data_IF_792244638071
#
_entry.id   IF_792244638071
#
_cell.length_a   1.000
_cell.length_b   1.000
_cell.length_c   1.000
_cell.angle_alpha   90.00
_cell.angle_beta   90.00
_cell.angle_gamma   90.00
#
_symmetry.space_group_name_H-M   'P 1'
#
loop_
_entity.id
_entity.type
_entity.pdbx_description
1 polymer ?
#
# COMPACT_ATOMS: atom_id res chain seq x y z
N UNK A 1 54.14 33.15 -4.50
CA UNK A 1 53.31 31.97 -5.25
C UNK A 1 52.23 31.58 -3.97
N UNK A 2 52.52 31.19 -2.94
CA UNK A 2 51.79 30.76 -1.60
C UNK A 2 50.96 31.22 -1.30
N UNK A 3 51.14 32.88 -1.42
CA UNK A 3 50.25 33.63 -0.68
C UNK A 3 48.86 34.19 -2.07
N UNK A 4 49.02 34.38 -2.77
CA UNK A 4 48.01 34.04 -4.63
C UNK A 4 47.02 32.65 -4.33
N UNK A 5 47.27 31.36 -3.72
CA UNK A 5 47.13 30.55 -3.43
C UNK A 5 45.80 30.58 -2.39
N UNK A 6 46.74 30.70 -1.40
CA UNK A 6 46.26 30.99 -0.35
C UNK A 6 44.74 32.00 -0.14
N UNK A 7 44.93 33.18 -1.28
CA UNK A 7 43.40 33.92 -1.05
C UNK A 7 42.37 33.33 -2.03
N UNK A 8 43.53 33.02 -3.01
CA UNK A 8 41.88 32.04 -3.97
C UNK A 8 41.23 30.95 -2.85
N UNK A 9 42.33 30.29 -2.01
CA UNK A 9 41.27 28.89 -1.27
C UNK A 9 40.48 29.90 -0.03
N UNK A 10 40.51 30.74 0.23
CA UNK A 10 40.11 31.40 1.09
C UNK A 10 38.94 32.16 0.85
N UNK A 11 38.75 32.78 -0.60
CA UNK A 11 37.55 32.82 -1.50
C UNK A 11 36.51 31.74 -1.95
N UNK A 12 37.46 30.74 -2.48
CA UNK A 12 36.32 29.77 -2.71
C UNK A 12 35.83 28.83 -1.53
N UNK A 13 36.38 29.15 -0.20
CA UNK A 13 36.01 28.09 0.85
C UNK A 13 34.67 29.20 1.45
N UNK A 14 34.64 30.84 0.91
CA UNK A 14 34.30 31.31 1.45
C UNK A 14 32.38 31.37 0.50
N UNK A 15 32.72 31.54 -0.56
CA UNK A 15 32.03 31.26 -1.40
C UNK A 15 31.47 29.50 -1.43
N UNK A 16 31.70 29.00 -1.03
CA UNK A 16 31.04 27.64 -1.14
C UNK A 16 30.57 27.16 0.57
N UNK A 17 30.54 28.15 1.15
CA UNK A 17 29.48 28.71 2.77
C UNK A 17 28.46 29.10 2.34
N UNK A 18 28.06 29.84 0.92
CA UNK A 18 26.87 30.57 0.86
C UNK A 18 26.19 29.43 0.12
N UNK A 19 26.43 28.57 -0.82
CA UNK A 19 26.12 26.79 -0.94
C UNK A 19 25.52 26.34 -0.02
N UNK A 20 23.97 26.02 -0.27
CA UNK A 20 23.03 24.81 0.74
C UNK A 20 23.25 23.93 -0.04
N UNK A 21 23.96 22.73 0.54
CA UNK A 21 23.80 21.22 -0.13
C UNK A 21 22.35 20.56 0.44
N UNK A 22 22.25 20.18 1.46
CA UNK A 22 21.35 19.91 2.19
C UNK A 22 21.41 19.78 3.48
N UNK A 23 19.50 19.71 4.01
CA UNK A 23 19.26 19.79 5.80
C UNK A 23 18.72 18.65 5.85
N UNK A 24 18.76 18.67 7.02
CA UNK A 24 17.81 17.57 7.69
C UNK A 24 16.57 18.56 8.56
N UNK A 25 15.26 18.42 8.20
CA UNK A 25 14.23 19.09 9.02
C UNK A 25 13.25 18.25 9.68
N UNK A 26 12.21 18.63 10.38
CA UNK A 26 11.35 17.87 11.09
C UNK A 26 9.90 18.68 10.28
N UNK A 27 8.97 17.94 9.63
CA UNK A 27 7.66 18.44 9.10
C UNK A 27 6.99 19.18 10.46
N UNK A 28 6.12 20.55 10.17
CA UNK A 28 5.36 21.06 11.13
C UNK A 28 4.30 21.05 10.86
N UNK A 29 4.03 20.91 9.41
CA UNK A 29 2.30 21.19 9.05
C UNK A 29 2.34 20.76 7.26
N UNK A 30 1.38 20.23 7.15
CA UNK A 30 1.11 19.48 5.37
C UNK A 30 0.02 20.11 4.78
N UNK A 31 0.26 20.14 3.74
CA UNK A 31 -0.96 20.84 2.84
C UNK A 31 -1.49 19.98 1.60
N UNK A 32 -2.69 19.19 1.71
CA UNK A 32 -2.44 18.34 0.60
C UNK A 32 -3.43 18.33 -0.16
N UNK A 33 -3.22 18.13 -1.36
CA UNK A 33 -4.22 18.52 -2.46
C UNK A 33 -5.88 17.43 -1.93
N UNK A 34 -6.99 18.18 -1.50
CA UNK A 34 -7.84 17.69 -0.87
C UNK A 34 -9.38 17.85 -1.65
N UNK A 35 -9.29 18.60 -2.81
CA UNK A 35 -10.04 18.72 -3.49
C UNK A 35 -9.76 19.26 -4.95
N UNK A 36 -10.35 19.40 -6.13
CA UNK A 36 -10.04 19.92 -6.95
C UNK A 36 -9.63 21.22 -7.21
N UNK A 37 -10.29 22.32 -6.35
CA UNK A 37 -10.22 23.52 -6.16
C UNK A 37 -9.32 23.92 -5.07
N UNK A 38 -8.40 23.27 -4.65
CA UNK A 38 -7.85 23.44 -3.39
C UNK A 38 -6.05 24.09 -4.43
N UNK A 39 -5.51 25.10 -4.10
CA UNK A 39 -3.71 25.59 -4.54
C UNK A 39 -2.55 24.59 -4.19
N UNK A 40 -2.75 23.65 -3.26
CA UNK A 40 -2.14 22.90 -2.82
C UNK A 40 -1.44 22.08 -3.96
N UNK A 41 0.04 21.85 -3.24
CA UNK A 41 0.81 21.19 -4.52
C UNK A 41 1.63 20.36 -3.76
N UNK A 42 1.04 19.11 -2.94
CA UNK A 42 2.24 18.26 -2.58
C UNK A 42 3.37 19.08 -1.74
N UNK A 43 3.29 19.67 -0.62
CA UNK A 43 3.81 20.65 0.12
C UNK A 43 3.94 20.38 1.44
N UNK A 44 4.60 20.85 2.44
CA UNK A 44 5.12 21.24 3.72
C UNK A 44 5.46 21.98 4.08
N UNK A 45 5.30 22.71 5.63
CA UNK A 45 6.40 23.36 6.34
C UNK A 45 7.04 22.38 6.77
N UNK A 46 7.94 22.77 7.28
CA UNK A 46 9.52 22.12 7.57
C UNK A 46 10.26 23.01 8.41
N UNK A 47 10.90 22.98 9.89
CA UNK A 47 11.78 23.42 10.99
C UNK A 47 13.35 22.39 10.20
N UNK A 48 13.97 23.64 10.04
CA UNK A 48 16.04 22.80 10.57
C UNK A 48 15.98 21.87 11.53
N UNK A 49 16.63 21.01 11.55
CA UNK A 49 16.95 19.95 12.83
C UNK A 49 18.02 21.03 13.58
N UNK A 50 18.87 21.68 13.27
CA UNK A 50 19.78 22.50 13.34
C UNK A 50 19.38 24.48 13.46
N UNK A 51 18.60 24.58 14.46
CA UNK A 51 17.75 26.38 14.55
C UNK A 51 16.65 26.33 14.31
N UNK A 52 16.52 27.49 14.86
CA UNK A 52 14.48 27.27 14.77
C UNK A 52 14.57 28.07 13.02
N UNK A 53 15.02 27.81 12.33
CA UNK A 53 14.57 28.10 10.83
C UNK A 53 13.31 27.23 10.74
N UNK A 54 12.37 27.92 10.41
CA UNK A 54 11.22 27.46 9.38
C UNK A 54 10.99 27.56 8.21
N UNK A 55 10.57 26.78 7.24
CA UNK A 55 10.51 27.00 6.07
C UNK A 55 9.18 26.64 5.12
N UNK A 56 8.77 27.58 5.02
CA UNK A 56 6.92 27.17 4.59
C UNK A 56 6.80 26.63 2.75
N UNK A 57 5.86 26.26 2.69
CA UNK A 57 5.08 25.31 1.49
C UNK A 57 6.53 24.80 0.91
N UNK A 58 6.78 24.15 1.18
CA UNK A 58 8.42 23.47 1.10
C UNK A 58 7.71 22.04 0.09
N UNK A 59 8.02 22.08 -1.38
CA UNK A 59 7.44 20.76 -2.13
C UNK A 59 8.12 19.63 -2.13
N UNK A 60 7.46 18.48 -1.76
CA UNK A 60 7.57 17.45 -1.54
C UNK A 60 8.12 16.65 -3.09
N UNK A 61 8.89 16.43 -3.56
CA UNK A 61 9.69 15.16 -4.57
C UNK A 61 8.59 14.10 -4.64
N UNK A 62 8.09 13.26 -5.77
CA UNK A 62 7.71 11.83 -5.59
C UNK A 62 8.35 11.19 -6.75
N UNK A 63 8.45 10.37 -6.42
CA UNK A 63 9.15 8.97 -7.36
C UNK A 63 8.46 9.21 -8.52
N UNK A 64 6.90 9.26 -8.64
CA UNK A 64 5.93 8.82 -9.82
C UNK A 64 5.02 9.80 -9.85
N UNK A 65 4.48 10.77 -11.27
CA UNK A 65 3.44 11.35 -11.11
C UNK A 65 1.97 10.32 -10.90
N UNK A 66 1.36 10.60 -9.54
CA UNK A 66 0.09 9.96 -9.52
C UNK A 66 0.50 8.80 -8.31
N UNK A 67 1.57 8.99 -7.66
CA UNK A 67 2.09 8.26 -6.19
C UNK A 67 1.71 9.09 -5.28
N UNK A 68 1.02 9.67 -4.27
CA UNK A 68 0.89 10.23 -3.52
C UNK A 68 1.10 9.42 -1.85
N UNK A 69 1.89 10.18 -1.01
CA UNK A 69 2.73 9.76 0.37
C UNK A 69 3.34 10.77 1.08
N UNK A 70 1.91 11.81 1.21
CA UNK A 70 2.33 12.65 2.37
C UNK A 70 3.22 12.42 3.34
N UNK A 71 4.19 13.10 3.98
CA UNK A 71 4.60 12.93 5.19
C UNK A 71 4.15 12.97 6.66
N UNK A 72 3.90 13.04 7.86
CA UNK A 72 3.22 13.42 8.82
C UNK A 72 3.88 14.53 9.29
N UNK A 73 3.08 15.15 10.26
CA UNK A 73 3.85 16.59 11.48
C UNK A 73 4.77 15.49 12.42
N UNK A 74 5.89 15.86 12.33
CA UNK A 74 6.93 15.26 12.93
C UNK A 74 8.10 14.40 12.16
N UNK A 75 7.20 14.16 11.11
CA UNK A 75 8.55 13.45 10.60
C UNK A 75 9.70 14.15 9.83
N UNK A 76 10.90 13.48 10.11
CA UNK A 76 12.04 13.65 9.84
C UNK A 76 12.44 13.86 8.39
N UNK A 77 12.88 14.74 7.62
CA UNK A 77 12.47 14.89 6.15
C UNK A 77 14.07 15.32 5.92
N UNK A 78 14.76 15.29 4.71
CA UNK A 78 15.87 15.19 3.80
C UNK A 78 15.42 16.48 3.10
N UNK A 79 16.57 17.75 3.04
CA UNK A 79 15.82 18.79 2.53
C UNK A 79 17.33 18.70 1.28
N UNK A 80 17.11 19.26 -0.39
CA UNK A 80 18.38 19.56 -1.20
C UNK A 80 17.34 20.88 -1.58
N UNK A 81 18.35 21.79 -2.27
CA UNK A 81 18.73 22.95 -2.02
C UNK A 81 18.65 23.17 -4.02
N UNK A 82 17.87 23.71 -4.86
CA UNK A 82 17.90 23.87 -5.87
C UNK A 82 19.46 24.95 -6.53
N UNK A 83 20.04 24.09 -7.16
CA UNK A 83 21.60 24.97 -7.33
C UNK A 83 22.64 25.61 -6.01
N UNK A 84 21.88 25.38 -4.91
CA UNK A 84 22.69 25.17 -4.46
C UNK A 84 22.03 26.44 -3.33
N UNK A 85 20.89 26.95 -4.23
CA UNK A 85 19.97 28.50 -3.56
C UNK A 85 19.24 28.13 -2.02
N UNK A 86 19.94 28.27 -0.78
CA UNK A 86 18.74 28.64 0.29
C UNK A 86 17.54 29.00 0.07
N UNK A 87 16.81 29.28 -0.93
CA UNK A 87 15.35 30.08 -1.05
C UNK A 87 14.57 28.97 -1.93
N UNK A 88 15.42 27.66 -2.42
CA UNK A 88 14.77 26.92 -3.40
C UNK A 88 14.70 25.72 -2.60
N UNK A 89 14.17 25.22 -1.38
CA UNK A 89 14.55 23.47 -0.85
C UNK A 89 13.57 23.19 -1.47
N UNK A 90 13.49 22.15 -1.76
CA UNK A 90 12.58 20.89 -1.93
C UNK A 90 13.03 19.41 -0.60
N UNK A 91 12.10 18.94 -0.54
CA UNK A 91 11.87 17.65 0.15
C UNK A 91 12.24 16.68 -1.00
N UNK A 92 13.22 15.66 -0.52
CA UNK A 92 13.78 14.59 -1.40
C UNK A 92 13.24 13.63 -0.87
N UNK A 93 12.66 13.31 0.84
CA UNK A 93 12.01 11.36 1.38
C UNK A 93 12.05 12.12 2.38
N UNK A 94 11.86 11.25 3.24
CA UNK A 94 11.77 10.90 4.32
C UNK A 94 12.63 10.13 5.27
N UNK A 95 13.30 10.13 5.91
CA UNK A 95 14.48 9.37 7.00
C UNK A 95 13.28 8.73 8.32
N UNK A 96 13.96 7.31 8.42
CA UNK A 96 13.59 6.94 9.68
C UNK A 96 14.16 7.29 10.84
N UNK A 97 13.63 7.31 12.34
CA UNK A 97 14.32 8.08 13.72
C UNK A 97 13.84 6.69 14.51
N UNK A 98 14.16 7.41 16.18
CA UNK A 98 14.02 6.10 17.11
C UNK A 98 12.34 6.47 16.94
N UNK A 99 11.73 7.42 17.40
CA UNK A 99 10.45 7.98 17.16
C UNK A 99 9.18 7.40 16.07
N UNK A 100 10.15 7.20 14.67
CA UNK A 100 9.28 6.26 13.70
C UNK A 100 10.10 5.58 12.85
N UNK A 101 10.24 4.13 13.55
CA UNK A 101 10.55 3.51 12.77
C UNK A 101 10.19 2.49 12.07
N UNK A 102 11.35 1.83 10.76
CA UNK A 102 10.43 1.63 10.07
C UNK A 102 9.21 0.27 10.08
N UNK A 103 8.69 -0.33 9.41
CA UNK A 103 8.01 -1.48 9.54
C UNK A 103 9.20 -2.53 9.65
N UNK A 104 8.61 -3.76 10.74
CA UNK A 104 9.45 -4.81 10.35
C UNK A 104 9.48 -5.94 9.38
N UNK A 105 10.90 -6.11 9.17
CA UNK A 105 10.91 -6.88 7.56
C UNK A 105 12.26 -7.67 7.90
N UNK A 106 12.00 -8.36 6.73
CA UNK A 106 13.36 -9.26 6.59
C UNK A 106 14.38 -8.45 5.44
N UNK A 107 15.56 -9.22 5.27
CA UNK A 107 16.37 -9.10 4.10
C UNK A 107 15.58 -9.44 2.72
N UNK A 108 15.77 -9.03 1.80
CA UNK A 108 15.17 -8.96 0.19
C UNK A 108 13.75 -9.03 0.52
N UNK A 109 13.04 -8.73 1.45
CA UNK A 109 11.65 -7.74 1.51
C UNK A 109 11.27 -6.88 1.60
N UNK A 110 10.23 -6.62 0.14
CA UNK A 110 10.16 -5.02 -0.13
C UNK A 110 8.32 -5.07 0.58
N UNK A 111 8.27 -4.16 1.46
CA UNK A 111 6.73 -3.71 1.97
C UNK A 111 6.26 -2.25 2.19
N UNK A 112 5.25 -1.87 2.21
CA UNK A 112 4.00 -0.30 2.23
C UNK A 112 3.41 -0.73 3.10
N UNK A 113 3.19 -0.16 4.47
CA UNK A 113 2.56 -0.11 5.43
C UNK A 113 1.97 1.31 5.21
N UNK A 114 0.03 1.30 5.37
CA UNK A 114 -0.38 2.97 5.70
C UNK A 114 -1.67 2.45 6.33
N UNK A 115 -1.81 2.98 7.89
CA UNK A 115 -1.08 3.76 8.07
C UNK A 115 0.47 2.47 8.93
N UNK A 116 1.35 2.87 9.73
CA UNK A 116 2.30 2.25 10.02
C UNK A 116 1.66 1.20 11.11
N UNK A 117 2.13 -0.19 10.63
CA UNK A 117 1.15 -1.04 11.40
C UNK A 117 -0.14 -1.51 11.35
N UNK A 118 -1.13 -0.82 9.90
CA UNK A 118 -2.11 -1.02 9.12
C UNK A 118 -1.80 -1.79 8.18
N UNK A 119 -2.82 -1.43 7.08
CA UNK A 119 -2.71 -2.17 5.91
C UNK A 119 -1.41 -2.44 5.18
N UNK A 120 -1.14 -3.39 4.76
CA UNK A 120 0.52 -3.67 4.21
C UNK A 120 0.27 -4.24 2.71
N UNK A 121 0.89 -4.06 2.10
CA UNK A 121 1.62 -4.69 1.07
C UNK A 121 2.90 -4.73 0.74
N UNK A 122 3.32 -6.40 0.79
CA UNK A 122 4.52 -6.73 0.74
C UNK A 122 4.97 -7.64 0.00
N UNK A 123 6.36 -7.73 -0.60
CA UNK A 123 6.58 -8.64 -1.59
C UNK A 123 7.55 -9.71 -0.59
N UNK A 124 7.46 -11.07 -0.13
CA UNK A 124 8.34 -11.54 0.51
C UNK A 124 9.54 -11.87 0.24
N UNK A 125 10.77 -12.56 0.90
CA UNK A 125 11.59 -12.92 1.03
C UNK A 125 11.58 -14.63 0.03
N UNK A 126 10.47 -15.14 0.01
CA UNK A 126 9.95 -16.58 -0.67
C UNK A 126 9.66 -15.78 -1.69
N UNK A 127 9.10 -14.61 -2.24
CA UNK A 127 9.06 -14.23 -3.93
C UNK A 127 7.23 -14.28 -3.68
N UNK A 128 6.47 -14.60 -2.60
CA UNK A 128 5.24 -14.21 -2.49
C UNK A 128 4.73 -12.79 -2.56
N UNK A 129 3.72 -12.59 -2.94
CA UNK A 129 2.52 -11.25 -3.20
C UNK A 129 1.69 -11.10 -2.03
N UNK A 130 1.76 -10.79 -0.87
CA UNK A 130 0.92 -10.51 0.09
C UNK A 130 -0.10 -9.35 0.74
N UNK A 131 -1.25 -9.29 0.88
CA UNK A 131 -2.16 -7.80 1.03
C UNK A 131 -2.19 -8.03 2.67
N UNK A 132 -2.13 -7.56 3.59
CA UNK A 132 -2.70 -7.45 4.64
C UNK A 132 -3.65 -6.45 5.00
N UNK A 133 -5.07 -6.77 5.57
CA UNK A 133 -5.72 -5.64 5.56
C UNK A 133 -6.92 -5.84 6.79
N UNK A 134 -6.30 -5.86 8.32
CA UNK A 134 -6.73 -6.35 9.61
C UNK A 134 -6.53 -7.81 9.52
N UNK A 135 -7.46 -8.54 9.75
CA UNK A 135 -7.42 -10.12 9.50
C UNK A 135 -7.63 -10.79 8.07
N UNK A 136 -8.01 -9.84 7.27
CA UNK A 136 -7.68 -10.38 5.95
C UNK A 136 -6.70 -10.53 5.29
N UNK A 137 -6.69 -11.39 4.59
CA UNK A 137 -5.13 -11.92 4.12
C UNK A 137 -5.04 -12.97 2.61
N UNK A 138 -4.64 -11.77 1.68
CA UNK A 138 -5.12 -12.44 0.18
C UNK A 138 -3.39 -12.05 0.19
N UNK A 139 -2.67 -13.27 -0.26
CA UNK A 139 -1.35 -14.37 -0.25
C UNK A 139 -1.69 -14.65 -2.14
N UNK A 140 -0.63 -14.50 -2.84
CA UNK A 140 0.07 -15.02 -3.73
C UNK A 140 1.30 -15.77 -4.63
N UNK A 141 1.45 -16.94 -4.34
CA UNK A 141 2.70 -17.56 -3.86
C UNK A 141 3.28 -17.98 -5.27
N UNK A 142 4.92 -17.99 -4.86
CA UNK A 142 5.57 -18.25 -6.29
C UNK A 142 5.18 -19.41 -6.88
N UNK A 143 4.59 -20.41 -6.32
CA UNK A 143 4.33 -21.58 -6.80
C UNK A 143 3.03 -21.47 -7.64
N UNK A 144 2.42 -20.21 -7.94
CA UNK A 144 1.37 -19.87 -8.69
C UNK A 144 -0.45 -20.47 -7.74
N UNK A 145 -0.25 -20.64 -6.68
CA UNK A 145 -1.44 -20.53 -5.34
C UNK A 145 -1.81 -19.17 -5.14
N UNK A 146 -3.14 -19.19 -4.87
CA UNK A 146 -3.66 -18.06 -4.32
C UNK A 146 -4.66 -18.95 -3.08
N UNK A 147 -4.70 -17.55 -2.18
CA UNK A 147 -5.34 -17.88 -0.92
C UNK A 147 -6.23 -16.52 -0.78
N UNK A 148 -7.16 -16.28 -0.24
CA UNK A 148 -7.88 -15.20 0.51
C UNK A 148 -8.41 -15.95 1.91
N UNK A 149 -7.98 -15.25 2.68
CA UNK A 149 -8.12 -15.74 4.30
C UNK A 149 -9.21 -14.28 4.67
N UNK A 150 -10.14 -14.38 4.88
CA UNK A 150 -11.21 -13.57 6.08
C UNK A 150 -11.66 -13.93 7.37
N UNK A 151 -11.87 -13.04 8.14
CA UNK A 151 -12.00 -13.60 9.01
C UNK A 151 -13.96 -12.99 9.21
N UNK A 152 -14.51 -12.19 8.56
CA UNK A 152 -15.59 -11.55 8.23
C UNK A 152 -16.27 -12.42 7.16
N UNK A 153 -17.38 -11.39 6.69
CA UNK A 153 -18.06 -11.52 5.24
C UNK A 153 -17.04 -11.11 3.65
N UNK A 154 -17.26 -12.09 2.98
CA UNK A 154 -17.05 -12.01 1.34
C UNK A 154 -18.09 -11.89 0.72
N UNK A 155 -18.14 -10.83 0.22
CA UNK A 155 -18.92 -10.37 -1.05
C UNK A 155 -18.45 -9.93 -2.28
N UNK A 156 -18.58 -11.00 -3.21
CA UNK A 156 -18.55 -10.60 -4.65
C UNK A 156 -20.19 -10.54 -5.47
N UNK A 157 -19.89 -9.31 -5.77
CA UNK A 157 -20.80 -8.91 -6.82
C UNK A 157 -20.31 -8.11 -8.10
N UNK A 158 -20.80 -8.53 -9.11
CA UNK A 158 -20.32 -8.67 -10.20
C UNK A 158 -21.75 -8.33 -11.18
N UNK A 159 -21.27 -7.39 -12.23
CA UNK A 159 -23.18 -6.87 -13.40
C UNK A 159 -22.26 -7.94 -14.67
N UNK A 160 -21.26 -8.47 -14.59
CA UNK A 160 -21.43 -9.54 -15.49
C UNK A 160 -21.43 -11.23 -15.20
N UNK A 161 -20.75 -11.82 -16.28
CA UNK A 161 -20.47 -13.35 -15.85
C UNK A 161 -19.32 -13.83 -14.86
N UNK A 162 -19.47 -14.54 -13.62
CA UNK A 162 -18.72 -15.31 -13.17
C UNK A 162 -18.56 -16.37 -13.73
N UNK A 163 -17.12 -16.94 -13.67
CA UNK A 163 -17.03 -18.52 -14.35
C UNK A 163 -16.02 -18.67 -13.30
N UNK A 164 -16.34 -20.32 -12.94
CA UNK A 164 -15.19 -21.05 -12.29
C UNK A 164 -14.99 -21.81 -12.73
N UNK A 165 -13.46 -22.37 -13.06
CA UNK A 165 -13.14 -23.53 -14.20
C UNK A 165 -12.08 -24.02 -13.35
N UNK A 166 -12.58 -25.10 -12.68
CA UNK A 166 -11.36 -26.11 -11.73
C UNK A 166 -11.81 -27.39 -11.88
N UNK A 167 -11.14 -28.40 -11.89
CA UNK A 167 -10.94 -29.66 -11.52
C UNK A 167 -11.78 -30.38 -10.74
N UNK A 168 -11.49 -29.39 -9.33
CA UNK A 168 -12.86 -30.09 -8.16
C UNK A 168 -13.28 -28.59 -7.77
N UNK A 169 -14.37 -28.28 -7.20
CA UNK A 169 -15.16 -27.34 -6.31
C UNK A 169 -15.79 -28.06 -5.58
N UNK A 170 -15.01 -27.02 -4.05
CA UNK A 170 -15.63 -27.62 -2.52
C UNK A 170 -16.27 -26.49 -2.07
N UNK A 171 -17.60 -26.50 -1.56
CA UNK A 171 -17.58 -25.49 -1.02
C UNK A 171 -18.48 -26.15 0.34
N UNK A 172 -18.09 -25.30 1.36
CA UNK A 172 -18.29 -26.07 2.52
C UNK A 172 -18.63 -25.15 3.61
N UNK A 173 -20.20 -25.03 3.79
CA UNK A 173 -20.99 -23.70 4.52
C UNK A 173 -22.12 -24.22 5.72
N UNK A 174 -21.85 -24.13 6.89
CA UNK A 174 -22.20 -24.68 8.09
C UNK A 174 -23.87 -24.30 8.56
N UNK A 175 -24.20 -23.42 6.88
CA UNK A 175 -25.35 -22.70 7.16
C UNK A 175 -26.39 -22.96 5.58
N UNK A 176 -26.90 -22.34 4.96
CA UNK A 176 -27.61 -22.70 3.68
C UNK A 176 -26.61 -22.30 2.78
N UNK A 177 -26.58 -22.99 1.42
CA UNK A 177 -25.88 -22.58 0.15
C UNK A 177 -27.53 -22.67 -0.57
N UNK A 178 -27.54 -21.26 -1.21
CA UNK A 178 -28.26 -20.50 -1.76
C UNK A 178 -27.78 -20.73 -3.56
N UNK A 179 -28.19 -20.62 -4.35
CA UNK A 179 -27.76 -20.88 -5.72
C UNK A 179 -29.21 -20.48 -6.36
N UNK A 180 -28.88 -19.05 -6.88
CA UNK A 180 -30.08 -18.45 -8.01
C UNK A 180 -30.98 -17.65 -7.04
N UNK A 181 -31.71 -17.08 -7.67
CA UNK A 181 -33.44 -16.11 -6.77
C UNK A 181 -33.97 -17.01 -7.22
N UNK A 182 -35.08 -17.60 -6.18
CA UNK A 182 -36.53 -18.08 -6.98
C UNK A 182 -36.44 -19.62 -7.55
N UNK A 183 -35.72 -20.36 -7.37
CA UNK A 183 -35.03 -21.54 -7.83
C UNK A 183 -36.17 -22.35 -6.68
N UNK A 184 -37.07 -23.87 -7.33
CA UNK A 184 -37.06 -24.49 -6.46
C UNK A 184 -36.01 -25.52 -6.08
N UNK A 185 -35.61 -26.02 -4.51
CA UNK A 185 -34.22 -26.32 -4.42
C UNK A 185 -33.72 -27.40 -5.40
N UNK A 186 -32.27 -27.94 -4.77
CA UNK A 186 -31.62 -29.31 -5.98
C UNK A 186 -31.91 -30.06 -5.26
N UNK A 187 -32.68 -31.13 -6.01
CA UNK A 187 -33.20 -32.30 -5.88
C UNK A 187 -31.51 -33.34 -5.58
N UNK A 188 -31.39 -33.57 -4.51
CA UNK A 188 -29.94 -34.77 -4.85
C UNK A 188 -30.79 -36.24 -4.85
N UNK A 189 -29.29 -36.88 -5.16
CA UNK A 189 -30.03 -38.03 -5.82
C UNK A 189 -29.62 -39.27 -3.96
N UNK A 190 -30.82 -39.88 -4.46
CA UNK A 190 -31.36 -40.97 -3.55
C UNK A 190 -31.89 -40.20 -2.37
N UNK A 191 -32.17 -38.87 -2.49
CA UNK A 191 -33.44 -37.99 -1.34
C UNK A 191 -34.33 -38.14 -1.61
N UNK A 192 -34.75 -38.34 -2.85
CA UNK A 192 -36.45 -37.84 -3.30
C UNK A 192 -36.88 -39.19 -4.05
N UNK A 193 -37.95 -39.68 -4.06
CA UNK A 193 -38.15 -41.22 -4.48
C UNK A 193 -39.75 -39.97 -5.34
N UNK A 194 -39.51 -41.24 -7.10
CA UNK A 194 -41.00 -41.10 -7.64
C UNK A 194 -42.26 -41.55 -6.89
N UNK A 195 -42.93 -40.55 -6.48
CA UNK A 195 -44.28 -40.81 -5.68
C UNK A 195 -45.00 -42.05 -6.96
N UNK A 196 -44.82 -42.12 -7.94
CA UNK A 196 -45.90 -43.29 -8.84
C UNK A 196 -44.84 -44.63 -9.10
N UNK A 197 -43.76 -44.52 -9.30
CA UNK A 197 -43.06 -45.61 -9.25
C UNK A 197 -41.91 -45.91 -8.14
N UNK A 198 -42.12 -45.15 -7.23
CA UNK A 198 -41.10 -45.61 -5.96
C UNK A 198 -39.63 -45.64 -5.89
N UNK A 199 -39.21 -45.29 -6.85
CA UNK A 199 -37.64 -45.61 -7.60
C UNK A 199 -37.21 -44.00 -6.71
N UNK A 200 -35.57 -43.93 -6.94
CA UNK A 200 -34.69 -43.30 -6.58
C UNK A 200 -34.84 -41.88 -7.96
N UNK A 201 -35.15 -41.15 -7.63
CA UNK A 201 -34.87 -39.91 -8.49
C UNK A 201 -33.71 -39.40 -9.11
N UNK A 202 -33.36 -39.89 -10.44
CA UNK A 202 -32.04 -40.10 -10.93
C UNK A 202 -31.59 -38.01 -11.06
N UNK A 203 -30.71 -37.86 -9.82
CA UNK A 203 -30.33 -36.55 -9.57
C UNK A 203 -29.31 -36.25 -11.26
N UNK A 204 -28.97 -35.32 -11.65
CA UNK A 204 -27.95 -34.44 -12.38
C UNK A 204 -26.73 -35.44 -12.85
N UNK A 205 -26.29 -35.66 -13.60
CA UNK A 205 -24.85 -36.44 -13.61
C UNK A 205 -24.10 -34.96 -13.89
N UNK A 206 -24.62 -33.74 -13.56
CA UNK A 206 -23.47 -32.78 -13.68
C UNK A 206 -23.48 -32.11 -12.48
N UNK A 207 -24.67 -32.16 -11.90
CA UNK A 207 -24.28 -31.24 -10.17
C UNK A 207 -24.95 -32.58 -8.83
N UNK A 208 -23.90 -32.55 -8.12
CA UNK A 208 -24.15 -34.07 -7.21
C UNK A 208 -23.85 -33.07 -6.04
N UNK A 209 -24.49 -33.04 -4.78
CA UNK A 209 -24.52 -32.86 -3.93
C UNK A 209 -24.44 -33.94 -2.86
N UNK A 210 -23.56 -33.74 -2.12
CA UNK A 210 -23.18 -34.30 -1.02
C UNK A 210 -23.92 -34.79 -0.10
N UNK A 211 -24.55 -35.92 0.39
CA UNK A 211 -25.63 -35.78 1.64
C UNK A 211 -24.91 -36.24 2.74
#
# INVERSE_FOLDING_TARGET
MSELVSILRAIVRDELKSLRLGDLAVVTAVYPHADEGDAHNHECDVRLREGPLELKRVPLATPHVGQVSPPRVGDLVFLSYVGGDANRPIIMGRLYSDQARPPVHQEDEWRVESPPGGTSLALDAEGSFVVTAGETVLTVRKDGSVELAGKEDLKLEVKGNVALQCQDCTVDASGNVELGTGGTGIITEGSHKCYFTGAPLVGSKSVKAKG
#
